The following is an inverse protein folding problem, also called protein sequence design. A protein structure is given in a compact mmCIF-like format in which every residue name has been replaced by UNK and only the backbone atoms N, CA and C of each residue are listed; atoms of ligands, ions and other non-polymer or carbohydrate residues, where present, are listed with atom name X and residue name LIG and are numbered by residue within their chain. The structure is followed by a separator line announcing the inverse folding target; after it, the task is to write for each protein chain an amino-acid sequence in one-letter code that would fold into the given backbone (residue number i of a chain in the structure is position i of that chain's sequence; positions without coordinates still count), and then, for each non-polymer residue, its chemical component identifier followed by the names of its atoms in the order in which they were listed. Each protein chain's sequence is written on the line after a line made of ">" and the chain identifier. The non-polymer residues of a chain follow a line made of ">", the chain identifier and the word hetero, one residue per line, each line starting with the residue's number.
data_IF_971262514879
#
_entry.id   IF_971262514879
#
_cell.length_a   1.000
_cell.length_b   1.000
_cell.length_c   1.000
_cell.angle_alpha   90.00
_cell.angle_beta   90.00
_cell.angle_gamma   90.00
#
_symmetry.space_group_name_H-M   'P 1'
#
loop_
_entity.id
_entity.type
_entity.pdbx_description
1 polymer ?
#
# COMPACT_ATOMS: atom_id res chain seq x y z
N UNK A 1 23.62 8.80 20.28
CA UNK A 1 22.90 9.48 19.41
C UNK A 1 23.81 9.68 18.05
N UNK A 2 23.94 9.05 17.15
CA UNK A 2 24.21 9.44 15.68
C UNK A 2 23.25 10.11 14.76
N UNK A 3 22.71 11.24 14.15
CA UNK A 3 22.37 12.01 13.09
C UNK A 3 22.46 10.87 12.31
N UNK A 4 21.36 10.28 12.02
CA UNK A 4 20.87 9.45 10.97
C UNK A 4 20.71 9.90 9.79
N UNK A 5 21.96 10.26 8.67
CA UNK A 5 22.15 10.88 7.50
C UNK A 5 21.24 10.65 6.89
N UNK A 6 19.48 11.24 6.74
CA UNK A 6 18.89 10.62 5.65
C UNK A 6 19.09 11.27 4.25
N UNK A 7 19.53 9.83 3.09
CA UNK A 7 19.47 10.04 2.30
C UNK A 7 18.21 10.83 1.39
N UNK A 8 18.11 11.90 0.34
CA UNK A 8 17.14 13.12 0.35
C UNK A 8 17.06 12.93 -1.38
N UNK A 9 15.63 12.25 -1.44
CA UNK A 9 15.24 12.42 -3.49
C UNK A 9 14.53 13.27 -3.57
N UNK A 10 14.99 13.99 -3.62
CA UNK A 10 13.93 15.70 -4.61
C UNK A 10 14.39 16.05 -5.98
N UNK A 11 12.90 16.13 -6.66
CA UNK A 11 12.81 16.43 -7.77
C UNK A 11 13.52 15.21 -8.61
N UNK A 12 13.42 14.00 -8.28
CA UNK A 12 13.80 12.88 -8.99
C UNK A 12 12.72 12.31 -10.16
N UNK A 13 13.47 12.45 -11.57
CA UNK A 13 12.39 11.72 -12.66
C UNK A 13 12.76 10.30 -12.72
N UNK A 14 14.36 9.74 -12.23
CA UNK A 14 14.67 8.78 -12.26
C UNK A 14 14.01 7.31 -11.75
N UNK A 15 14.29 6.42 -13.06
CA UNK A 15 14.19 5.43 -11.55
C UNK A 15 14.77 4.98 -11.02
N UNK A 16 14.65 4.52 -9.47
CA UNK A 16 15.15 4.15 -8.73
C UNK A 16 14.75 2.57 -8.53
N UNK A 17 16.06 1.97 -8.36
CA UNK A 17 16.25 0.38 -7.90
C UNK A 17 16.56 0.57 -6.32
N UNK A 18 15.78 0.08 -5.61
CA UNK A 18 16.63 -0.32 -4.04
C UNK A 18 16.29 -2.01 -4.30
N UNK A 19 17.71 -2.68 -3.79
CA UNK A 19 17.76 -3.79 -4.39
C UNK A 19 18.62 -4.04 -2.87
N UNK A 20 18.00 -5.37 -1.80
CA UNK A 20 18.72 -5.57 -0.27
C UNK A 20 18.61 -4.40 0.53
N UNK A 21 17.88 -3.52 0.28
CA UNK A 21 17.69 -2.09 1.18
C UNK A 21 17.25 -2.31 2.15
N UNK A 22 17.65 -1.80 3.49
CA UNK A 22 17.01 -1.41 4.60
C UNK A 22 16.11 0.17 4.48
N UNK A 23 15.14 0.14 4.50
CA UNK A 23 14.33 1.20 4.07
C UNK A 23 13.41 1.72 5.11
N UNK A 24 13.36 1.46 6.27
CA UNK A 24 12.65 1.54 7.66
C UNK A 24 13.25 2.71 8.11
N UNK A 25 11.83 3.18 8.40
CA UNK A 25 11.73 4.84 9.21
C UNK A 25 11.77 5.60 7.94
N UNK A 26 12.06 5.07 6.54
CA UNK A 26 11.89 6.23 5.45
C UNK A 26 10.31 6.87 5.13
N UNK A 27 10.36 7.54 4.23
CA UNK A 27 9.54 8.67 3.85
C UNK A 27 9.17 8.91 3.25
N UNK A 28 8.00 8.82 2.07
CA UNK A 28 7.74 8.56 0.78
C UNK A 28 6.40 9.49 0.79
N UNK A 29 7.05 10.68 0.22
CA UNK A 29 5.96 11.98 0.46
C UNK A 29 5.40 12.46 -1.13
N UNK A 30 4.69 12.73 -1.69
CA UNK A 30 3.96 12.98 -3.15
C UNK A 30 5.18 12.57 -4.21
N UNK A 31 5.37 10.70 -3.46
CA UNK A 31 6.18 10.30 -5.04
C UNK A 31 5.17 9.86 -5.74
N UNK A 32 5.40 9.56 -6.68
CA UNK A 32 5.08 8.51 -7.76
C UNK A 32 5.68 7.48 -8.32
N UNK A 33 4.54 6.37 -7.61
CA UNK A 33 4.71 5.46 -7.63
C UNK A 33 4.04 4.16 -8.70
N UNK A 34 3.53 5.07 -10.22
CA UNK A 34 3.06 4.30 -10.48
C UNK A 34 3.74 3.05 -11.38
N UNK A 35 3.51 1.92 -12.12
CA UNK A 35 4.23 1.07 -12.51
C UNK A 35 5.32 0.04 -11.67
N UNK A 36 5.15 0.84 -10.20
CA UNK A 36 7.07 0.80 -9.89
C UNK A 36 6.26 -0.70 -9.07
N UNK A 37 6.98 -2.16 -9.26
CA UNK A 37 7.37 -3.33 -9.06
C UNK A 37 7.48 -3.67 -7.30
N UNK A 38 7.30 -3.73 -6.62
CA UNK A 38 7.17 -3.94 -4.59
C UNK A 38 7.13 -6.19 -4.68
N UNK A 39 8.38 -6.33 -4.93
CA UNK A 39 8.79 -7.61 -5.19
C UNK A 39 9.56 -8.09 -4.01
N UNK A 40 8.97 -8.75 -2.97
CA UNK A 40 9.68 -9.39 -2.03
C UNK A 40 9.69 -8.45 -0.92
N UNK A 41 9.13 -7.35 -0.80
CA UNK A 41 8.91 -6.24 0.50
C UNK A 41 7.96 -6.59 2.14
N UNK A 42 8.88 -6.27 2.79
CA UNK A 42 8.30 -6.01 4.15
C UNK A 42 7.66 -4.51 4.20
N UNK A 43 5.99 -4.92 4.23
CA UNK A 43 5.05 -3.52 4.13
C UNK A 43 4.91 -3.81 5.56
N UNK A 44 5.22 -4.59 7.03
CA UNK A 44 4.86 -4.98 8.24
C UNK A 44 4.70 -2.83 8.63
N UNK A 45 3.27 -2.83 9.61
CA UNK A 45 3.47 -1.33 10.26
C UNK A 45 3.71 0.18 9.03
N UNK A 46 3.41 -0.06 7.84
CA UNK A 46 3.70 0.89 6.94
C UNK A 46 2.09 1.23 6.59
N UNK A 47 1.95 2.56 6.89
CA UNK A 47 0.64 3.26 6.86
C UNK A 47 0.36 3.96 5.63
N UNK A 48 -0.81 4.01 4.67
CA UNK A 48 -0.66 4.32 3.37
C UNK A 48 -1.97 5.67 3.98
N UNK A 49 -1.42 6.99 2.98
CA UNK A 49 -2.29 7.45 3.43
C UNK A 49 -2.21 8.53 1.94
N UNK A 50 -3.80 9.31 1.58
CA UNK A 50 -3.57 9.57 0.30
C UNK A 50 -3.00 9.10 -0.89
N UNK A 51 -3.34 7.88 -0.91
CA UNK A 51 -2.59 7.33 -2.61
C UNK A 51 -3.65 6.81 -3.33
N UNK A 52 -3.22 6.90 -4.53
CA UNK A 52 -4.58 6.36 -5.04
C UNK A 52 -3.90 4.98 -5.34
N UNK A 53 -4.64 3.66 -5.01
CA UNK A 53 -4.19 2.62 -5.06
C UNK A 53 -5.69 1.74 -6.53
N UNK A 54 -6.11 2.50 -7.53
CA UNK A 54 -6.73 2.06 -8.22
C UNK A 54 -5.57 1.05 -9.13
N UNK A 55 -6.11 0.42 -9.73
CA UNK A 55 -6.05 -0.58 -10.24
C UNK A 55 -4.78 -1.67 -9.40
N UNK A 56 -4.44 -1.43 -8.08
CA UNK A 56 -3.33 -1.88 -7.62
C UNK A 56 -3.83 -3.78 -7.48
N UNK A 57 -2.94 -4.47 -7.62
CA UNK A 57 -3.22 -5.97 -7.20
C UNK A 57 -2.20 -6.40 -6.32
N UNK A 58 -2.96 -6.85 -4.91
CA UNK A 58 -2.17 -7.69 -3.98
C UNK A 58 -1.81 -8.85 -4.31
N UNK A 59 -1.58 -9.72 -4.45
CA UNK A 59 -1.53 -11.35 -4.63
C UNK A 59 -0.23 -12.02 -3.70
N UNK A 60 -0.61 -13.43 -3.57
CA UNK A 60 0.66 -13.93 -2.54
C UNK A 60 1.15 -13.19 -1.00
N UNK A 61 0.39 -12.09 -0.46
CA UNK A 61 0.66 -11.55 0.36
C UNK A 61 0.02 -11.84 1.98
N UNK A 62 0.60 -11.80 2.91
CA UNK A 62 -0.11 -11.43 4.17
C UNK A 62 -0.54 -10.04 4.39
N UNK A 63 -2.12 -10.46 4.60
CA UNK A 63 -3.02 -9.06 4.84
C UNK A 63 -3.08 -9.41 6.08
N UNK A 64 -2.55 -9.82 6.92
CA UNK A 64 -3.31 -9.96 8.96
C UNK A 64 -2.85 -8.71 9.37
N UNK A 65 -4.12 -8.59 9.79
CA UNK A 65 -3.97 -7.07 10.79
C UNK A 65 -4.13 -5.58 9.79
N UNK A 66 -4.72 -6.02 8.31
CA UNK A 66 -4.74 -5.36 7.26
C UNK A 66 -6.23 -4.25 7.75
N UNK A 67 -6.10 -2.88 7.54
CA UNK A 67 -7.07 -2.39 7.93
C UNK A 67 -7.42 -1.37 6.86
N UNK A 68 -8.74 -1.34 5.88
CA UNK A 68 -9.35 -0.57 4.94
C UNK A 68 -10.25 0.44 5.57
N UNK A 69 -9.95 1.84 6.12
CA UNK A 69 -10.62 2.58 6.12
C UNK A 69 -10.89 4.00 5.51
N UNK A 70 -11.65 4.51 5.29
CA UNK A 70 -12.18 6.29 4.55
C UNK A 70 -11.34 6.00 3.06
N UNK A 71 -11.25 4.50 2.76
CA UNK A 71 -11.42 4.63 1.35
C UNK A 71 -12.65 4.64 -0.09
N UNK A 72 -12.01 4.83 -0.60
CA UNK A 72 -13.46 4.66 -2.17
C UNK A 72 -13.45 2.92 -2.37
N UNK A 73 -13.93 1.89 -2.37
CA UNK A 73 -13.97 0.35 -2.66
C UNK A 73 -14.29 0.59 -3.84
N UNK A 74 -15.06 1.02 -4.41
CA UNK A 74 -15.73 0.96 -5.53
C UNK A 74 -14.93 0.07 -6.73
N UNK A 75 -15.89 -1.18 -7.22
CA UNK A 75 -15.08 -2.06 -7.61
C UNK A 75 -13.34 -2.56 -7.25
N UNK A 76 -13.45 -3.03 -6.02
CA UNK A 76 -12.45 -3.26 -5.22
C UNK A 76 -12.79 -4.47 -5.16
N UNK A 77 -12.20 -5.52 -5.18
CA UNK A 77 -12.83 -7.27 -4.79
C UNK A 77 -11.06 -7.68 -4.41
N UNK A 78 -12.09 -8.68 -3.24
CA UNK A 78 -11.60 -9.82 -2.38
C UNK A 78 -11.53 -11.38 -2.70
N UNK A 79 -10.63 -11.82 -3.62
CA UNK A 79 -10.71 -13.58 -4.02
C UNK A 79 -12.10 -13.11 -5.06
N UNK A 80 -12.32 -11.93 -5.94
CA UNK A 80 -13.08 -11.92 -7.05
C UNK A 80 -14.34 -11.24 -6.95
N UNK A 81 -14.31 -11.42 -5.63
CA UNK A 81 -15.73 -10.98 -4.79
C UNK A 81 -15.79 -9.21 -4.46
N UNK A 82 -16.88 -8.48 -5.01
CA UNK A 82 -17.03 -6.88 -4.70
C UNK A 82 -16.61 -6.60 -3.07
N UNK A 83 -16.12 -5.43 -2.85
CA UNK A 83 -16.05 -5.70 -0.71
C UNK A 83 -17.41 -5.25 -1.14
N UNK A 84 -18.43 -4.16 -2.00
CA UNK A 84 -19.50 -3.99 -1.99
C UNK A 84 -20.51 -5.02 -1.43
N UNK A 85 -20.67 -6.00 -1.82
CA UNK A 85 -21.28 -7.42 -1.80
C UNK A 85 -21.10 -8.07 -0.96
N UNK A 86 -19.75 -7.64 -0.65
CA UNK A 86 -19.30 -8.36 1.21
C UNK A 86 -20.09 -7.73 2.23
N UNK A 87 -20.15 -6.36 1.96
CA UNK A 87 -20.29 -5.22 2.72
C UNK A 87 -22.00 -5.85 3.20
N UNK A 88 -22.69 -5.54 2.18
CA UNK A 88 -23.59 -5.58 2.01
C UNK A 88 -24.46 -7.12 1.93
N UNK A 89 -23.91 -8.10 2.58
CA UNK A 89 -23.90 -9.59 2.70
C UNK A 89 -23.69 -9.60 4.73
N UNK A 90 -22.81 -8.46 4.67
CA UNK A 90 -22.53 -8.92 6.32
C UNK A 90 -23.70 -7.88 7.17
N UNK A 91 -24.01 -7.14 6.65
CA UNK A 91 -25.11 -6.35 7.01
C UNK A 91 -26.37 -6.94 7.00
N UNK A 92 -27.04 -7.45 6.10
CA UNK A 92 -27.83 -8.53 5.84
C UNK A 92 -27.83 -9.61 6.68
N UNK A 93 -26.56 -10.11 7.22
CA UNK A 93 -26.64 -11.35 7.84
C UNK A 93 -26.73 -10.88 9.77
N UNK A 94 -26.39 -9.26 9.76
CA UNK A 94 -26.49 -8.80 11.32
C UNK A 94 -28.02 -8.50 10.99
N UNK A 95 -28.60 -8.31 10.59
CA UNK A 95 -30.16 -7.89 10.38
C UNK A 95 -30.92 -9.10 11.19
#
# INVERSE_FOLDING_TARGET
>A
MFPCATNKLEHTKRVIEAIDADLRQSSFRNVNLSDALLDDVNLTRVSIHNANMSHLTIRDACLQGMSIADCSTAGATINGILVDDLLAAYNAAKS
#
